data_IF_164548949505
#
_entry.id   IF_164548949505
#
_cell.length_a   1.000
_cell.length_b   1.000
_cell.length_c   1.000
_cell.angle_alpha   90.00
_cell.angle_beta   90.00
_cell.angle_gamma   90.00
#
_symmetry.space_group_name_H-M   'P 1'
#
loop_
_entity.id
_entity.type
_entity.pdbx_description
1 polymer ?
#
# COMPACT_ATOMS: atom_id res chain seq x y z
N UNK A 1 6.60 -22.47 -6.40
CA UNK A 1 6.86 -21.47 -7.15
C UNK A 1 8.42 -22.36 -6.85
N UNK A 2 9.18 -21.77 -7.47
CA UNK A 2 10.45 -21.80 -7.53
C UNK A 2 11.37 -20.40 -7.18
N UNK A 3 12.03 -20.41 -5.81
CA UNK A 3 12.60 -19.53 -5.82
C UNK A 3 14.43 -19.18 -6.23
N UNK A 4 14.54 -18.26 -6.33
CA UNK A 4 16.05 -18.16 -7.77
C UNK A 4 16.38 -16.70 -6.67
N UNK A 5 17.87 -17.13 -6.21
CA UNK A 5 18.32 -15.91 -5.28
C UNK A 5 20.09 -15.45 -6.28
N UNK A 6 19.85 -14.56 -6.45
CA UNK A 6 21.05 -13.50 -6.95
C UNK A 6 22.16 -13.27 -5.96
N UNK A 7 23.63 -13.89 -5.96
CA UNK A 7 24.22 -13.18 -5.25
C UNK A 7 24.90 -12.27 -5.67
N UNK A 8 24.81 -11.45 -4.36
CA UNK A 8 25.51 -10.24 -4.40
C UNK A 8 27.47 -10.22 -4.34
N UNK A 9 28.00 -9.05 -4.57
CA UNK A 9 29.23 -9.35 -4.34
C UNK A 9 30.38 -8.65 -5.85
N UNK A 10 31.49 -7.79 -5.58
CA UNK A 10 32.24 -7.64 -6.64
C UNK A 10 32.87 -8.36 -7.72
N UNK A 11 32.83 -9.77 -7.17
CA UNK A 11 32.96 -10.48 -8.05
C UNK A 11 32.33 -11.50 -8.62
N UNK A 12 31.13 -11.47 -8.23
CA UNK A 12 29.95 -11.95 -9.04
C UNK A 12 29.46 -11.31 -10.61
N UNK A 13 28.95 -12.38 -11.22
CA UNK A 13 28.42 -12.08 -12.65
C UNK A 13 27.36 -11.39 -12.02
N UNK A 14 26.66 -10.09 -13.23
CA UNK A 14 25.43 -8.89 -13.42
C UNK A 14 24.23 -10.51 -13.32
N UNK A 15 23.75 -9.83 -12.64
CA UNK A 15 21.86 -10.24 -12.11
C UNK A 15 21.48 -11.43 -13.58
N UNK A 16 21.41 -10.56 -14.60
CA UNK A 16 21.15 -11.57 -16.37
C UNK A 16 22.33 -12.58 -16.04
N UNK A 17 23.18 -12.70 -16.21
CA UNK A 17 24.31 -13.74 -16.32
C UNK A 17 24.12 -14.65 -15.44
N UNK A 18 23.75 -14.36 -14.32
CA UNK A 18 23.52 -15.60 -12.82
C UNK A 18 22.59 -16.07 -13.21
N UNK A 19 21.44 -15.45 -13.89
CA UNK A 19 20.50 -16.09 -14.04
C UNK A 19 20.46 -17.24 -15.18
N UNK A 20 20.82 -16.71 -16.38
CA UNK A 20 21.27 -17.64 -17.77
C UNK A 20 22.41 -18.93 -17.00
N UNK A 21 23.10 -18.51 -16.07
CA UNK A 21 23.89 -19.71 -15.69
C UNK A 21 23.19 -20.70 -15.01
N UNK A 22 22.25 -19.85 -13.86
CA UNK A 22 20.89 -21.42 -13.24
C UNK A 22 20.39 -21.76 -14.10
N UNK A 23 19.71 -21.43 -14.70
CA UNK A 23 18.78 -21.88 -15.72
C UNK A 23 19.83 -23.13 -17.09
N UNK A 24 20.56 -22.83 -17.40
CA UNK A 24 21.97 -23.93 -18.12
C UNK A 24 22.08 -24.83 -16.89
N UNK A 25 22.08 -24.64 -15.70
CA UNK A 25 22.55 -25.95 -14.49
C UNK A 25 21.16 -27.26 -14.57
N UNK A 26 21.81 -28.59 -15.27
CA UNK A 26 20.75 -29.80 -15.31
C UNK A 26 19.78 -29.82 -14.03
N UNK A 27 20.38 -29.39 -12.92
CA UNK A 27 19.70 -29.99 -11.92
C UNK A 27 18.33 -28.86 -11.98
N UNK A 28 18.08 -27.56 -11.96
CA UNK A 28 17.47 -26.81 -11.81
C UNK A 28 16.28 -27.44 -13.33
N UNK A 29 16.38 -27.84 -13.85
CA UNK A 29 15.67 -28.43 -15.29
C UNK A 29 14.77 -29.33 -14.78
N UNK A 30 15.10 -30.36 -14.09
CA UNK A 30 14.39 -31.59 -13.01
C UNK A 30 13.04 -30.61 -11.85
N UNK A 31 13.46 -29.67 -11.41
CA UNK A 31 12.62 -29.36 -10.56
C UNK A 31 11.88 -27.93 -11.73
N UNK A 32 12.63 -27.64 -12.64
CA UNK A 32 11.22 -26.95 -13.22
C UNK A 32 10.13 -27.29 -14.18
N UNK A 33 9.77 -28.96 -14.17
CA UNK A 33 9.26 -29.66 -14.97
C UNK A 33 7.72 -29.76 -14.21
N UNK A 34 7.55 -28.81 -12.29
CA UNK A 34 6.77 -28.87 -11.87
C UNK A 34 6.06 -28.14 -11.48
N UNK A 35 6.65 -26.67 -11.77
CA UNK A 35 5.79 -25.45 -11.96
C UNK A 35 6.60 -24.70 -12.39
N UNK A 36 5.60 -23.80 -12.94
CA UNK A 36 6.25 -22.73 -14.02
C UNK A 36 6.06 -21.42 -13.59
N UNK A 37 5.86 -21.09 -12.14
CA UNK A 37 5.96 -19.61 -11.18
C UNK A 37 7.56 -19.77 -10.47
N UNK A 38 8.11 -18.67 -11.26
CA UNK A 38 9.25 -18.11 -10.30
C UNK A 38 9.06 -17.00 -9.34
N UNK A 39 9.73 -17.11 -8.07
CA UNK A 39 10.11 -15.43 -7.45
C UNK A 39 11.68 -15.76 -7.67
N UNK A 40 12.48 -14.43 -7.77
CA UNK A 40 13.29 -13.88 -7.69
C UNK A 40 13.83 -13.25 -6.87
N UNK A 41 14.97 -13.67 -6.15
CA UNK A 41 15.24 -12.60 -4.51
C UNK A 41 16.34 -12.29 -5.27
N UNK A 42 16.81 -10.76 -5.53
CA UNK A 42 17.79 -9.68 -6.20
C UNK A 42 18.36 -9.18 -5.06
N UNK A 43 18.06 -9.32 -4.11
CA UNK A 43 19.07 -8.87 -2.48
C UNK A 43 18.92 -7.21 -2.74
N UNK A 44 20.24 -7.21 -3.04
CA UNK A 44 20.53 -5.32 -2.84
C UNK A 44 20.89 -4.84 -4.69
N UNK A 45 20.68 -5.82 -5.68
CA UNK A 45 21.16 -5.69 -6.84
C UNK A 45 19.84 -4.31 -7.13
N UNK A 46 20.87 -3.44 -7.95
CA UNK A 46 20.37 -2.47 -8.50
C UNK A 46 19.74 -2.96 -10.02
N UNK A 47 18.39 -3.51 -10.48
CA UNK A 47 18.14 -4.07 -11.68
C UNK A 47 17.36 -2.90 -12.38
N UNK A 48 17.64 -2.77 -13.46
CA UNK A 48 16.49 -1.53 -14.33
C UNK A 48 15.90 -2.17 -14.86
N UNK A 49 14.91 -1.55 -15.36
CA UNK A 49 13.52 -2.04 -15.94
C UNK A 49 14.08 -2.75 -17.40
N UNK A 50 14.56 -2.24 -18.50
CA UNK A 50 15.05 -2.94 -19.46
C UNK A 50 16.01 -4.28 -18.74
N UNK A 51 16.78 -4.55 -18.27
CA UNK A 51 17.44 -5.38 -17.67
C UNK A 51 16.60 -6.87 -16.95
N UNK A 52 15.70 -6.05 -16.31
CA UNK A 52 14.55 -6.91 -15.66
C UNK A 52 13.65 -7.56 -16.72
N UNK A 53 13.17 -6.80 -17.43
CA UNK A 53 12.22 -6.90 -19.05
C UNK A 53 12.89 -8.56 -19.50
N UNK A 54 14.27 -8.10 -19.67
CA UNK A 54 15.30 -9.28 -20.60
C UNK A 54 15.29 -10.44 -19.43
N UNK A 55 14.88 -10.45 -18.37
CA UNK A 55 14.95 -11.38 -17.13
C UNK A 55 14.12 -12.57 -17.76
N UNK A 56 12.65 -11.40 -17.74
CA UNK A 56 11.32 -12.03 -18.09
C UNK A 56 11.13 -13.11 -19.01
N UNK A 57 11.80 -12.41 -20.00
CA UNK A 57 12.26 -12.89 -21.99
C UNK A 57 12.54 -14.36 -21.64
N UNK A 58 13.50 -14.63 -21.27
CA UNK A 58 14.72 -15.75 -20.90
C UNK A 58 13.92 -16.60 -19.90
N UNK A 59 13.52 -16.18 -18.86
CA UNK A 59 12.05 -17.23 -18.24
C UNK A 59 11.23 -17.72 -18.97
N UNK A 60 10.49 -17.00 -19.98
CA UNK A 60 9.73 -17.29 -20.68
C UNK A 60 9.76 -18.22 -21.81
N UNK A 61 11.11 -18.06 -22.02
CA UNK A 61 11.74 -18.22 -23.20
C UNK A 61 11.93 -19.86 -22.90
N UNK A 62 12.40 -20.43 -21.48
CA UNK A 62 12.39 -21.61 -20.91
C UNK A 62 11.52 -21.92 -20.12
N UNK A 63 9.90 -21.83 -20.39
CA UNK A 63 8.38 -21.71 -20.25
C UNK A 63 8.14 -21.91 -18.54
N UNK A 64 8.99 -20.73 -18.10
CA UNK A 64 8.40 -20.32 -16.75
C UNK A 64 7.93 -18.68 -16.75
N UNK A 65 7.42 -18.35 -15.60
CA UNK A 65 6.59 -16.86 -15.50
C UNK A 65 7.35 -16.54 -14.13
N UNK A 66 7.79 -15.01 -14.01
CA UNK A 66 8.53 -14.23 -12.55
C UNK A 66 7.09 -14.07 -12.24
N UNK A 67 6.59 -14.11 -10.97
CA UNK A 67 5.54 -13.73 -10.37
C UNK A 67 5.74 -12.65 -9.54
N UNK A 68 6.90 -13.18 -8.99
CA UNK A 68 7.43 -12.13 -7.79
C UNK A 68 8.98 -11.43 -7.72
N UNK A 69 9.25 -10.50 -7.27
CA UNK A 69 10.73 -10.11 -7.04
C UNK A 69 10.98 -9.94 -5.36
N UNK A 70 11.53 -9.93 -4.61
CA UNK A 70 12.36 -9.77 -3.61
C UNK A 70 13.33 -8.73 -3.77
N UNK A 71 13.27 -7.55 -3.45
CA UNK A 71 14.57 -6.46 -3.07
C UNK A 71 14.50 -5.58 -2.37
N UNK A 72 15.76 -5.10 -1.66
CA UNK A 72 16.19 -4.07 -0.64
C UNK A 72 16.16 -2.99 -1.81
N UNK A 73 16.49 -3.09 -2.89
CA UNK A 73 16.61 -1.56 -3.54
C UNK A 73 15.20 -1.12 -4.23
N UNK A 74 15.13 0.27 -3.52
CA UNK A 74 14.16 0.76 -4.17
C UNK A 74 13.90 0.75 -5.48
N UNK A 75 14.92 0.99 -6.25
CA UNK A 75 14.66 1.46 -8.16
C UNK A 75 14.36 -0.05 -8.63
N UNK A 76 14.82 -1.14 -7.99
CA UNK A 76 14.44 -2.24 -8.55
C UNK A 76 12.43 -3.20 -8.78
N UNK A 77 12.69 -2.19 -7.36
CA UNK A 77 11.29 -2.61 -6.72
C UNK A 77 10.41 -1.93 -7.88
N UNK A 78 10.65 -0.37 -7.84
CA UNK A 78 9.88 0.53 -9.08
C UNK A 78 9.57 -0.27 -10.90
N UNK A 79 11.12 -0.80 -10.97
CA UNK A 79 11.18 -1.50 -11.79
C UNK A 79 10.11 -2.36 -12.26
N UNK A 80 10.14 -3.50 -11.30
CA UNK A 80 8.86 -4.28 -10.31
C UNK A 80 7.95 -4.27 -10.89
N UNK A 81 7.25 -3.25 -10.27
CA UNK A 81 5.93 -2.97 -9.77
C UNK A 81 5.85 -2.26 -11.94
N UNK A 82 6.36 -1.60 -12.40
CA UNK A 82 6.42 -0.99 -13.75
C UNK A 82 6.15 -2.19 -14.92
N UNK A 83 6.58 -3.26 -14.53
CA UNK A 83 6.28 -4.88 -15.44
C UNK A 83 5.05 -5.80 -15.10
N UNK A 84 4.26 -5.00 -13.49
CA UNK A 84 3.04 -5.94 -13.12
C UNK A 84 3.91 -6.68 -12.45
N UNK A 85 4.63 -6.91 -11.80
CA UNK A 85 5.82 -8.03 -10.95
C UNK A 85 4.96 -7.72 -9.91
N UNK A 86 4.90 -8.75 -8.64
CA UNK A 86 4.90 -8.61 -7.75
C UNK A 86 5.79 -8.68 -7.00
N UNK A 87 5.97 -7.76 -6.13
CA UNK A 87 7.44 -7.16 -5.70
C UNK A 87 7.01 -7.32 -3.37
N UNK A 88 8.54 -7.55 -2.99
CA UNK A 88 8.52 -7.88 -1.93
C UNK A 88 10.33 -7.03 -1.33
N UNK A 89 9.97 -6.04 -0.22
CA UNK A 89 10.93 -5.49 0.40
C UNK A 89 11.18 -6.90 1.49
N UNK A 90 12.77 -6.87 1.80
CA UNK A 90 13.52 -7.60 2.73
C UNK A 90 13.02 -7.04 4.12
N UNK A 91 12.14 -7.81 4.96
CA UNK A 91 11.64 -7.64 6.23
C UNK A 91 9.62 -6.69 5.74
N UNK A 92 9.52 -7.48 4.66
CA UNK A 92 7.60 -7.42 4.80
C UNK A 92 6.70 -6.42 4.20
N UNK A 93 7.36 -5.47 3.69
CA UNK A 93 7.01 -4.27 2.91
C UNK A 93 6.86 -5.36 1.17
N UNK A 94 5.59 -5.67 0.77
CA UNK A 94 5.41 -6.50 0.01
C UNK A 94 4.48 -5.31 -1.08
N UNK A 95 4.26 -5.14 -2.06
CA UNK A 95 3.05 -5.52 -3.14
C UNK A 95 2.30 -6.63 -3.41
N UNK A 96 2.19 -7.11 -2.79
CA UNK A 96 1.21 -8.48 -2.66
C UNK A 96 0.34 -7.63 -2.08
N UNK A 97 -0.64 -6.87 -3.32
CA UNK A 97 -2.38 -6.94 -2.85
C UNK A 97 -2.58 -8.49 -2.12
N UNK A 98 -2.59 -8.26 -0.79
CA UNK A 98 -3.19 -9.20 -0.27
C UNK A 98 -4.61 -9.53 -1.00
N UNK A 99 -4.56 -10.95 -1.35
CA UNK A 99 -6.23 -11.59 -2.02
C UNK A 99 -7.33 -11.07 -1.10
N UNK A 100 -6.82 -10.70 0.35
CA UNK A 100 -8.17 -10.03 1.27
C UNK A 100 -8.38 -9.47 0.43
N UNK A 101 -9.76 -9.35 -0.17
CA UNK A 101 -10.64 -8.47 -0.76
C UNK A 101 -10.33 -6.95 -0.24
N UNK A 102 -9.74 -5.94 -0.89
CA UNK A 102 -9.76 -4.71 -0.21
C UNK A 102 -11.25 -4.33 0.09
N UNK A 103 -11.11 -3.79 1.46
CA UNK A 103 -12.17 -3.19 1.94
C UNK A 103 -12.86 -2.65 0.99
N UNK A 104 -14.02 -2.09 0.02
CA UNK A 104 -14.39 -1.22 -0.93
C UNK A 104 -14.39 0.05 -0.52
N UNK A 105 -13.88 0.68 -1.69
CA UNK A 105 -13.78 2.65 -1.54
C UNK A 105 -14.66 2.76 -2.26
N UNK A 106 -15.57 3.24 -1.03
CA UNK A 106 -16.72 4.32 -1.34
C UNK A 106 -16.38 5.61 -1.68
N UNK A 107 -16.73 6.19 -2.90
CA UNK A 107 -16.50 7.50 -2.98
C UNK A 107 -18.22 8.22 -2.87
N UNK A 108 -17.81 9.12 -2.66
CA UNK A 108 -18.95 10.13 -2.42
C UNK A 108 -18.69 11.70 -2.93
N UNK A 109 -19.74 12.44 -3.98
CA UNK A 109 -19.02 13.69 -4.54
C UNK A 109 -20.42 14.44 -4.00
N UNK A 110 -19.50 15.37 -3.00
CA UNK A 110 -20.27 16.58 -2.84
C UNK A 110 -20.43 16.85 -0.99
N UNK A 111 -20.94 17.96 -0.84
CA UNK A 111 -21.07 18.68 0.82
C UNK A 111 -22.17 17.82 1.18
N UNK A 112 -21.21 17.52 2.51
CA UNK A 112 -22.07 16.46 3.47
C UNK A 112 -23.04 17.59 4.46
N UNK A 113 -24.63 18.11 4.63
CA UNK A 113 -25.08 18.97 5.56
C UNK A 113 -25.18 18.01 6.76
N UNK A 114 -25.80 19.47 7.74
CA UNK A 114 -26.35 18.86 8.96
C UNK A 114 -27.51 17.33 8.79
N UNK A 115 -27.53 16.62 9.43
CA UNK A 115 -28.64 15.76 9.61
C UNK A 115 -27.63 14.32 8.31
N UNK A 116 -27.21 14.40 7.72
CA UNK A 116 -26.79 13.70 6.71
C UNK A 116 -25.72 12.94 7.19
N UNK A 117 -25.84 11.23 7.12
CA UNK A 117 -25.29 10.40 7.35
C UNK A 117 -24.69 9.42 6.04
N UNK A 118 -23.20 8.83 6.10
CA UNK A 118 -22.82 8.35 5.41
C UNK A 118 -22.17 6.77 5.67
N UNK A 119 -22.64 5.85 5.69
CA UNK A 119 -21.71 4.62 6.28
C UNK A 119 -21.11 3.71 4.82
N UNK A 120 -20.01 3.37 5.05
CA UNK A 120 -19.26 2.17 3.97
C UNK A 120 -18.63 1.22 5.14
N UNK A 121 -19.21 0.22 4.15
CA UNK A 121 -18.28 -1.42 5.02
C UNK A 121 -17.10 -1.43 4.78
N UNK A 122 -16.32 -0.59 4.22
CA UNK A 122 -14.83 -0.54 3.57
C UNK A 122 -14.70 1.01 3.98
N UNK A 123 -13.77 1.65 3.02
CA UNK A 123 -13.03 2.72 3.06
C UNK A 123 -14.11 3.72 2.54
N UNK A 124 -13.84 5.14 2.90
CA UNK A 124 -14.97 6.40 2.55
C UNK A 124 -14.25 7.35 2.03
N UNK A 125 -14.30 7.91 1.01
CA UNK A 125 -13.16 9.07 0.15
C UNK A 125 -14.72 10.14 -0.31
N UNK A 126 -15.22 11.53 0.31
CA UNK A 126 -15.57 12.44 0.05
C UNK A 126 -15.09 13.27 -0.34
N UNK A 127 -15.27 13.75 -1.51
CA UNK A 127 -14.92 14.62 -2.74
C UNK A 127 -15.59 15.58 -2.19
N UNK A 128 -15.35 16.97 -1.53
CA UNK A 128 -16.13 17.95 -0.67
C UNK A 128 -16.05 18.30 0.82
N UNK A 129 -16.97 19.14 1.07
CA UNK A 129 -16.97 19.74 2.66
C UNK A 129 -17.96 18.40 3.62
N UNK A 130 -17.71 18.31 4.72
CA UNK A 130 -18.47 17.58 6.17
C UNK A 130 -19.28 18.96 6.52
N UNK A 131 -20.05 19.31 6.49
CA UNK A 131 -20.29 20.38 7.50
C UNK A 131 -21.05 19.93 9.11
N UNK A 132 -20.67 20.79 10.40
CA UNK A 132 -21.41 20.55 11.37
C UNK A 132 -22.75 19.75 11.34
N UNK A 133 -22.96 18.25 12.27
CA UNK A 133 -24.19 17.57 11.90
C UNK A 133 -24.16 16.36 11.44
N UNK A 134 -22.88 16.68 10.25
CA UNK A 134 -23.20 15.12 9.41
C UNK A 134 -21.80 14.57 10.26
N UNK A 135 -22.37 12.81 9.18
CA UNK A 135 -21.50 11.72 10.34
C UNK A 135 -21.10 10.79 9.54
N UNK A 136 -20.00 10.55 9.34
CA UNK A 136 -18.91 9.73 8.26
C UNK A 136 -18.79 8.28 8.97
N UNK A 137 -19.22 7.52 8.54
CA UNK A 137 -18.89 5.88 9.25
C UNK A 137 -18.10 5.12 8.27
N UNK A 138 -17.01 4.34 8.52
CA UNK A 138 -16.38 3.50 7.60
C UNK A 138 -16.09 2.35 8.79
N UNK A 139 -15.40 1.22 7.86
CA UNK A 139 -15.29 -0.08 8.51
C UNK A 139 -13.23 0.23 8.31
N UNK A 140 -12.95 0.98 7.42
CA UNK A 140 -11.87 1.12 6.80
C UNK A 140 -11.76 2.84 7.46
N UNK A 141 -10.67 3.09 6.54
CA UNK A 141 -10.47 4.66 6.82
C UNK A 141 -11.53 5.69 6.13
N UNK A 142 -11.11 6.68 6.47
CA UNK A 142 -12.69 8.00 6.09
C UNK A 142 -11.49 8.66 5.87
N UNK A 143 -11.56 9.64 4.25
CA UNK A 143 -11.18 11.01 3.44
C UNK A 143 -11.50 11.47 3.22
N UNK A 144 -11.34 12.60 3.42
CA UNK A 144 -12.32 14.39 3.17
C UNK A 144 -11.11 15.17 2.11
N UNK A 145 -11.88 15.13 0.76
CA UNK A 145 -11.21 15.96 -0.21
C UNK A 145 -11.70 17.46 0.11
N UNK A 146 -11.82 18.03 1.46
CA UNK A 146 -12.33 18.99 1.50
C UNK A 146 -12.13 19.24 3.46
N UNK A 147 -13.16 20.22 3.94
CA UNK A 147 -13.05 20.58 5.13
C UNK A 147 -13.77 19.30 5.93
N UNK A 148 -13.33 18.74 7.16
CA UNK A 148 -14.25 17.84 8.04
C UNK A 148 -14.66 18.58 9.52
N UNK A 149 -15.69 19.23 9.34
CA UNK A 149 -16.10 19.75 10.69
C UNK A 149 -17.42 19.06 11.45
N UNK A 150 -17.65 17.94 10.68
CA UNK A 150 -19.24 16.94 11.32
C UNK A 150 -17.72 15.91 12.21
N UNK A 151 -18.85 15.24 12.53
CA UNK A 151 -18.73 14.28 12.86
C UNK A 151 -18.09 12.82 11.93
N UNK A 152 -16.25 12.09 11.96
CA UNK A 152 -16.13 11.25 11.48
C UNK A 152 -15.57 10.13 12.17
N UNK A 153 -15.86 8.71 12.40
CA UNK A 153 -15.85 7.30 12.78
C UNK A 153 -15.20 6.32 11.64
N UNK A 154 -13.58 6.28 11.90
CA UNK A 154 -12.81 5.45 11.15
C UNK A 154 -12.98 4.20 12.05
N UNK A 155 -12.66 3.12 11.30
CA UNK A 155 -12.28 1.61 11.78
C UNK A 155 -13.30 1.25 12.77
N UNK A 156 -15.28 1.54 12.39
CA UNK A 156 -16.12 1.28 13.06
C UNK A 156 -15.93 0.23 13.46
N UNK A 157 -15.69 -1.06 12.87
CA UNK A 157 -15.86 -2.54 13.15
C UNK A 157 -14.97 -3.16 13.90
N UNK A 158 -13.61 -2.36 14.47
CA UNK A 158 -12.37 -2.63 15.64
C UNK A 158 -11.36 -2.16 15.23
N UNK A 159 -10.98 -1.70 13.68
CA UNK A 159 -10.11 -1.51 13.23
C UNK A 159 -9.33 -0.20 13.51
N UNK A 160 -8.03 -0.45 14.40
CA UNK A 160 -7.24 0.02 15.09
C UNK A 160 -6.06 0.76 14.04
N UNK A 161 -6.22 0.36 13.58
CA UNK A 161 -4.87 0.86 12.25
C UNK A 161 -5.80 2.04 10.84
N UNK A 162 -7.09 1.89 11.24
CA UNK A 162 -7.67 3.21 10.45
C UNK A 162 -7.48 4.29 11.02
N UNK A 163 -7.22 5.39 9.79
CA UNK A 163 -7.17 6.80 9.78
C UNK A 163 -8.13 7.93 9.56
N UNK A 164 -7.93 9.09 9.93
CA UNK A 164 -8.94 10.22 9.38
C UNK A 164 -8.18 11.09 8.62
N UNK A 165 -8.34 10.97 7.48
CA UNK A 165 -7.32 12.49 6.84
C UNK A 165 -8.14 13.60 6.36
N UNK A 166 -7.94 14.86 6.23
CA UNK A 166 -8.55 15.69 5.36
C UNK A 166 -8.03 16.72 5.08
N UNK A 167 -8.03 17.68 4.22
CA UNK A 167 -7.57 19.01 3.45
C UNK A 167 -7.61 20.07 4.59
N UNK A 168 -8.56 20.05 5.69
CA UNK A 168 -8.45 20.82 6.57
C UNK A 168 -9.22 20.09 7.74
N UNK A 169 -9.04 19.59 8.93
CA UNK A 169 -9.26 18.69 9.84
C UNK A 169 -10.05 19.70 11.18
N UNK A 170 -11.23 19.64 10.95
CA UNK A 170 -11.83 20.52 12.05
C UNK A 170 -12.85 19.74 12.61
N UNK A 171 -12.99 18.59 12.89
CA UNK A 171 -14.47 18.10 13.50
C UNK A 171 -14.87 18.45 14.84
N UNK A 172 -16.03 18.48 14.90
CA UNK A 172 -16.95 18.27 16.27
C UNK A 172 -16.15 16.75 17.23
N UNK A 173 -15.72 15.85 16.53
CA UNK A 173 -15.66 14.36 16.97
C UNK A 173 -14.80 13.88 16.13
N UNK A 174 -13.93 13.07 16.45
CA UNK A 174 -12.78 11.91 15.97
C UNK A 174 -12.99 10.53 16.53
N UNK A 175 -13.58 9.67 15.70
CA UNK A 175 -13.66 8.44 16.44
C UNK A 175 -12.78 7.72 15.11
N UNK A 176 -11.83 6.67 15.97
CA UNK A 176 -11.23 5.60 15.53
C UNK A 176 -11.05 4.09 16.18
N UNK A 177 -12.14 3.39 15.54
CA UNK A 177 -11.80 2.43 16.63
C UNK A 177 -13.13 2.66 17.88
N UNK A 178 -12.25 2.14 18.92
CA UNK A 178 -12.64 2.35 20.56
C UNK A 178 -12.29 3.43 20.97
N UNK A 179 -11.64 4.57 20.09
CA UNK A 179 -10.72 5.47 20.92
C UNK A 179 -11.79 6.75 20.05
N UNK A 180 -11.76 7.92 20.95
CA UNK A 180 -12.85 8.86 21.03
C UNK A 180 -11.78 10.19 21.03
N UNK A 181 -11.78 11.40 19.91
CA UNK A 181 -11.03 12.45 20.68
C UNK A 181 -12.23 13.66 19.88
N UNK A 182 -11.65 14.64 20.55
CA UNK A 182 -12.18 16.12 20.05
C UNK A 182 -11.69 16.78 19.02
N UNK A 183 -11.87 17.66 18.20
CA UNK A 183 -11.48 18.41 17.16
C UNK A 183 -9.89 19.26 18.23
N UNK A 184 -9.25 19.32 17.30
CA UNK A 184 -7.84 20.22 17.92
C UNK A 184 -8.74 21.49 18.24
N UNK A 185 -8.34 22.63 19.37
CA UNK A 185 -8.52 24.09 19.48
C UNK A 185 -7.95 24.50 18.86
N UNK A 186 -6.58 24.41 17.95
CA UNK A 186 -6.14 25.47 17.33
C UNK A 186 -6.23 25.01 15.63
N UNK A 187 -6.03 26.26 14.77
CA UNK A 187 -6.74 26.28 13.56
C UNK A 187 -5.59 25.17 12.74
N UNK A 188 -5.68 24.47 11.93
CA UNK A 188 -5.10 23.46 11.10
C UNK A 188 -4.40 24.56 10.11
N UNK A 189 -3.05 24.40 9.74
CA UNK A 189 -2.23 25.04 9.09
C UNK A 189 -2.45 24.81 7.66
N UNK A 190 -2.94 26.16 6.80
CA UNK A 190 -3.28 25.82 5.59
C UNK A 190 -2.32 25.60 4.92
N UNK A 191 -2.83 24.89 4.13
CA UNK A 191 -1.90 24.20 2.68
C UNK A 191 -1.76 22.50 3.27
N UNK A 192 -1.77 22.23 4.27
CA UNK A 192 -0.97 20.99 4.66
C UNK A 192 -2.37 20.31 5.03
N UNK A 193 -2.51 18.93 4.43
CA UNK A 193 -3.40 17.76 4.67
C UNK A 193 -3.12 17.14 6.01
N UNK A 194 -4.14 17.00 7.04
CA UNK A 194 -4.10 16.62 8.17
C UNK A 194 -4.54 15.02 8.69
N UNK A 195 -4.00 14.25 9.15
CA UNK A 195 -4.18 13.01 9.28
C UNK A 195 -4.22 12.66 10.99
N UNK A 196 -5.41 11.80 11.31
CA UNK A 196 -5.41 11.24 12.71
C UNK A 196 -5.43 9.80 12.69
N UNK A 197 -4.56 9.17 13.86
CA UNK A 197 -4.43 7.77 13.90
C UNK A 197 -4.19 7.50 15.07
N UNK A 198 -4.16 6.35 15.70
CA UNK A 198 -4.26 5.95 17.34
C UNK A 198 -2.78 6.00 17.42
N UNK A 199 -1.80 6.69 18.17
CA UNK A 199 -0.57 6.21 18.60
C UNK A 199 -0.51 6.13 20.06
N UNK A 200 -0.58 5.79 20.64
CA UNK A 200 0.08 5.13 22.30
C UNK A 200 -1.16 4.56 22.79
N UNK A 201 -2.47 4.63 22.24
CA UNK A 201 -3.82 4.13 22.72
C UNK A 201 -4.93 5.10 22.09
N UNK A 202 -4.03 6.76 22.39
CA UNK A 202 -4.71 7.60 21.68
C UNK A 202 -4.96 8.57 20.34
N UNK A 203 -6.05 9.41 20.36
CA UNK A 203 -6.10 9.81 18.34
C UNK A 203 -5.01 10.73 18.95
N UNK A 204 -3.91 10.58 17.76
CA UNK A 204 -3.37 11.74 17.45
C UNK A 204 -3.25 12.49 15.91
N UNK A 205 -3.26 13.99 15.57
CA UNK A 205 -3.15 14.73 14.58
C UNK A 205 -2.33 14.86 14.85
N UNK A 206 -1.49 14.68 12.94
CA UNK A 206 0.08 14.89 12.45
C UNK A 206 -0.51 15.33 11.05
N UNK A 207 0.19 16.15 10.71
CA UNK A 207 0.83 16.54 9.28
C UNK A 207 -0.13 15.08 8.35
N UNK A 208 -0.51 15.06 7.37
CA UNK A 208 -0.69 13.88 6.84
C UNK A 208 0.58 13.63 5.67
N UNK A 209 0.64 12.51 6.37
CA UNK A 209 1.89 11.63 4.95
C UNK A 209 1.32 11.33 3.31
N UNK A 210 2.61 12.12 2.85
CA UNK A 210 2.06 12.37 1.04
C UNK A 210 1.62 10.56 0.13
N UNK A 211 1.76 9.55 1.00
CA UNK A 211 1.57 8.22 0.81
C UNK A 211 0.58 8.18 1.54
N UNK A 212 -0.57 7.30 0.99
CA UNK A 212 -1.76 7.06 1.82
C UNK A 212 -1.43 5.20 1.91
N UNK A 213 -1.99 4.94 2.62
CA UNK A 213 -2.09 3.27 3.42
C UNK A 213 -3.47 3.04 3.10
N UNK A 214 -3.26 2.18 1.33
CA UNK A 214 -4.45 1.39 0.57
C UNK A 214 -4.16 0.47 1.49
N UNK A 215 -2.71 -0.25 1.92
CA UNK A 215 -2.93 -1.79 2.58
C UNK A 215 -1.75 -1.19 4.15
N UNK A 216 -2.58 -1.82 4.95
CA UNK A 216 -2.67 -1.83 6.30
C UNK A 216 -2.67 -3.37 6.52
#
# INVERSE_FOLDING_TARGET
MIHLALREGQQQPRPLLQLQSLLADGQLQQTLATSGAVEIDAGQWLIGLQELAAMQQILAAAGLSLQRLVSAEPQTRVAAAALGLAWEAPGGASSASDDTPAAPLQIHQGTLRSGDRLDSEGSLLVLGDVNPGAQLLAAGHVMVWGTLRGVAHAGNQGDRSARIVALQLRPLQLRIADCVARGPEDLPVPGFAEQAEIVDGVIAINPAAPQWPLNG
#
